data_IF_594804370991
#
_entry.id   IF_594804370991
#
_cell.length_a   1.000
_cell.length_b   1.000
_cell.length_c   1.000
_cell.angle_alpha   90.00
_cell.angle_beta   90.00
_cell.angle_gamma   90.00
#
_symmetry.space_group_name_H-M   'P 1'
#
loop_
_entity.id
_entity.type
_entity.pdbx_description
1 polymer ?
#
# COMPACT_ATOMS: atom_id res chain seq x y z
N UNK A 1 17.75 42.74 -39.97
CA UNK A 1 16.54 42.56 -39.15
C UNK A 1 17.02 41.19 -38.50
N UNK A 2 17.12 41.27 -36.98
CA UNK A 2 17.18 40.04 -36.19
C UNK A 2 15.87 39.02 -35.90
N UNK A 3 15.79 38.02 -36.05
CA UNK A 3 14.92 37.17 -35.61
C UNK A 3 15.79 36.87 -34.41
N UNK A 4 15.29 37.42 -33.69
CA UNK A 4 15.66 37.26 -31.88
C UNK A 4 14.49 37.08 -31.33
N UNK A 5 14.07 35.91 -30.87
CA UNK A 5 13.80 35.03 -29.49
C UNK A 5 11.75 35.95 -28.99
N UNK A 6 11.37 35.07 -30.18
CA UNK A 6 9.45 34.94 -29.19
C UNK A 6 10.19 33.19 -28.82
N UNK A 7 10.67 33.12 -27.94
CA UNK A 7 10.79 32.17 -27.35
C UNK A 7 9.20 32.00 -26.40
N UNK A 8 7.81 31.81 -26.61
CA UNK A 8 7.15 32.00 -26.17
C UNK A 8 7.10 31.57 -24.47
N UNK A 9 7.19 32.47 -23.48
CA UNK A 9 7.73 32.00 -22.30
C UNK A 9 5.87 31.16 -21.43
N UNK A 10 6.22 30.08 -22.10
CA UNK A 10 4.91 28.69 -21.58
C UNK A 10 5.24 28.42 -20.13
N UNK A 11 5.00 28.54 -19.48
CA UNK A 11 5.16 27.83 -17.84
C UNK A 11 5.13 26.38 -18.04
N UNK A 12 6.09 26.07 -17.38
CA UNK A 12 6.29 24.68 -17.14
C UNK A 12 5.01 24.34 -16.77
N UNK A 13 4.46 23.03 -16.96
CA UNK A 13 3.22 22.36 -16.57
C UNK A 13 3.36 22.03 -15.41
N UNK A 14 3.98 22.06 -14.63
CA UNK A 14 4.30 21.55 -13.06
C UNK A 14 3.76 23.08 -12.67
N UNK A 15 4.40 23.83 -12.47
CA UNK A 15 3.84 25.25 -11.98
C UNK A 15 2.65 25.73 -12.83
N UNK A 16 2.07 25.51 -13.69
CA UNK A 16 0.92 25.95 -14.25
C UNK A 16 -0.15 26.51 -13.53
N UNK A 17 -0.92 27.26 -13.25
CA UNK A 17 -1.78 27.90 -12.23
C UNK A 17 -2.87 26.53 -12.76
N UNK A 18 -3.44 26.54 -13.05
CA UNK A 18 -4.14 25.42 -13.33
C UNK A 18 -3.71 23.86 -12.83
N UNK A 19 -2.67 23.50 -13.45
CA UNK A 19 -1.97 22.14 -12.80
C UNK A 19 -1.95 22.41 -11.19
N UNK A 20 -1.35 23.16 -10.68
CA UNK A 20 -1.19 23.64 -9.15
C UNK A 20 -2.92 23.27 -8.75
N UNK A 21 -3.88 23.73 -9.05
CA UNK A 21 -5.31 24.04 -8.88
C UNK A 21 -5.79 22.64 -8.20
N UNK A 22 -5.62 22.11 -9.69
CA UNK A 22 -5.99 20.70 -10.05
C UNK A 22 -5.45 19.82 -8.68
N UNK A 23 -3.87 19.94 -8.46
CA UNK A 23 -3.10 19.24 -7.76
C UNK A 23 -3.74 19.13 -5.83
N UNK A 24 -3.92 20.70 -5.96
CA UNK A 24 -5.09 21.19 -4.70
C UNK A 24 -6.55 20.20 -4.49
N UNK A 25 -6.76 20.36 -5.43
CA UNK A 25 -8.40 19.48 -5.56
C UNK A 25 -8.09 18.01 -5.18
N UNK A 26 -7.05 17.39 -5.93
CA UNK A 26 -6.94 15.65 -5.34
C UNK A 26 -6.15 15.91 -4.25
N UNK A 27 -5.39 16.77 -3.83
CA UNK A 27 -4.29 16.40 -2.17
C UNK A 27 -5.16 16.62 -1.49
N UNK A 28 -6.93 17.18 -1.36
CA UNK A 28 -7.61 18.01 -0.63
C UNK A 28 -8.55 16.92 -0.24
N UNK A 29 -8.78 16.06 -1.20
CA UNK A 29 -9.78 14.61 -1.26
C UNK A 29 -9.62 13.77 0.01
N UNK A 30 -10.65 13.59 0.63
CA UNK A 30 -10.66 12.69 2.07
C UNK A 30 -9.78 13.83 3.09
N UNK A 31 -9.22 14.50 2.87
CA UNK A 31 -8.80 15.08 3.38
C UNK A 31 -9.20 16.94 4.27
N UNK A 32 -10.74 17.02 3.90
CA UNK A 32 -10.96 18.74 3.78
C UNK A 32 -11.23 18.91 4.88
N UNK A 33 -11.40 17.97 5.93
CA UNK A 33 -11.39 18.22 7.62
C UNK A 33 -10.31 18.55 8.03
N UNK A 34 -9.23 18.52 7.59
CA UNK A 34 -8.24 18.31 8.71
C UNK A 34 -7.45 20.17 8.80
N UNK A 35 -7.18 20.61 10.09
CA UNK A 35 -7.22 21.74 9.84
C UNK A 35 -6.03 22.48 8.98
N UNK A 36 -4.79 21.72 8.67
CA UNK A 36 -3.93 22.31 7.74
C UNK A 36 -4.28 22.29 6.45
N UNK A 37 -5.54 21.83 5.97
CA UNK A 37 -5.73 21.62 4.77
C UNK A 37 -7.01 22.66 4.58
N UNK A 38 -7.87 23.68 6.19
CA UNK A 38 -8.60 24.00 5.53
C UNK A 38 -7.88 25.24 5.93
N UNK A 39 -7.03 25.77 6.94
CA UNK A 39 -5.73 26.87 6.63
C UNK A 39 -5.47 26.93 5.26
N UNK A 40 -4.68 26.06 4.76
CA UNK A 40 -4.49 26.45 3.13
C UNK A 40 -5.08 26.95 1.99
N UNK A 41 -6.65 25.98 2.37
CA UNK A 41 -8.02 26.49 1.50
C UNK A 41 -8.47 27.78 1.40
N UNK A 42 -8.23 28.45 2.71
CA UNK A 42 -8.29 29.70 3.09
C UNK A 42 -7.37 31.18 2.10
N UNK A 43 -6.44 30.83 2.16
CA UNK A 43 -5.55 31.28 1.56
C UNK A 43 -4.88 31.19 0.00
N UNK A 44 -6.31 30.21 -0.64
CA UNK A 44 -5.75 29.39 -1.64
C UNK A 44 -5.10 30.02 -2.91
N UNK A 45 -5.86 31.27 -3.63
CA UNK A 45 -5.37 31.41 -4.52
C UNK A 45 -3.73 32.44 -4.01
N UNK A 46 -3.69 33.39 -2.91
CA UNK A 46 -2.20 33.67 -2.79
C UNK A 46 -1.28 32.46 -2.62
N UNK A 47 -1.78 31.29 -2.29
CA UNK A 47 -0.57 30.23 -2.12
C UNK A 47 -0.24 29.37 -3.26
N UNK A 48 -0.95 29.41 -4.09
CA UNK A 48 -1.10 28.90 -5.78
C UNK A 48 0.44 29.58 -6.13
N UNK A 49 -0.33 30.77 -6.04
CA UNK A 49 0.80 31.79 -6.66
C UNK A 49 1.91 31.75 -6.39
N UNK A 50 1.86 31.87 -4.98
CA UNK A 50 3.17 32.24 -4.59
C UNK A 50 4.20 30.44 -4.61
N UNK A 51 3.67 29.81 -4.74
CA UNK A 51 3.88 27.96 -5.45
C UNK A 51 4.23 28.39 -6.55
N UNK A 52 3.64 28.72 -7.55
CA UNK A 52 4.23 28.96 -9.21
C UNK A 52 5.45 29.75 -8.57
N UNK A 53 5.62 31.01 -8.18
CA UNK A 53 6.99 31.78 -7.82
C UNK A 53 8.31 30.71 -7.26
N UNK A 54 7.81 30.37 -6.44
CA UNK A 54 9.09 29.14 -5.82
C UNK A 54 9.26 28.51 -6.99
N UNK A 55 8.59 27.73 -7.54
CA UNK A 55 8.89 26.81 -8.28
C UNK A 55 9.65 27.35 -9.85
N UNK A 56 8.99 28.22 -10.06
CA UNK A 56 9.66 28.88 -11.28
C UNK A 56 10.78 29.64 -11.05
N UNK A 57 11.47 30.05 -9.77
CA UNK A 57 12.55 30.71 -9.79
C UNK A 57 13.42 29.57 -9.06
N UNK A 58 13.30 28.31 -8.89
CA UNK A 58 13.72 27.16 -8.65
C UNK A 58 14.45 27.22 -7.45
N UNK A 59 13.32 28.05 -6.42
CA UNK A 59 13.88 28.01 -4.85
C UNK A 59 12.97 27.53 -4.49
N UNK A 60 12.02 26.42 -4.37
CA UNK A 60 11.60 25.48 -3.67
C UNK A 60 12.49 24.61 -3.04
N UNK A 61 12.35 24.46 -1.33
CA UNK A 61 12.83 23.69 -0.98
C UNK A 61 11.30 22.94 0.01
N UNK A 62 11.36 21.42 0.26
CA UNK A 62 10.50 20.92 0.85
C UNK A 62 10.49 21.29 2.29
N UNK A 63 9.30 21.92 3.04
CA UNK A 63 8.97 22.20 4.12
C UNK A 63 9.17 21.02 5.47
N UNK A 64 9.61 21.14 6.48
CA UNK A 64 9.51 20.01 7.27
C UNK A 64 8.35 19.67 7.41
N UNK A 65 8.48 18.24 7.87
CA UNK A 65 7.24 17.15 7.60
C UNK A 65 7.01 16.97 8.94
N UNK A 66 5.53 16.32 9.10
CA UNK A 66 5.51 16.00 10.57
C UNK A 66 5.60 14.38 10.04
N UNK A 67 6.23 13.80 11.62
CA UNK A 67 6.55 12.35 11.59
C UNK A 67 5.84 12.02 12.69
N UNK A 68 4.96 10.70 12.21
CA UNK A 68 3.77 9.86 13.25
C UNK A 68 3.77 8.49 12.86
N UNK A 69 3.39 7.70 13.85
CA UNK A 69 3.51 6.28 14.19
C UNK A 69 2.18 5.87 13.93
N UNK A 70 1.60 4.80 12.75
CA UNK A 70 0.91 4.19 12.66
C UNK A 70 0.85 2.63 13.00
N UNK A 71 0.03 1.82 14.12
CA UNK A 71 -0.11 0.63 14.02
C UNK A 71 -0.89 0.18 12.85
N UNK A 72 -0.27 -0.72 11.86
CA UNK A 72 -1.25 -1.16 10.73
C UNK A 72 -1.34 -2.58 10.98
N UNK A 73 -2.24 -3.16 11.81
CA UNK A 73 -2.37 -5.32 11.56
C UNK A 73 -1.46 -5.67 12.47
N UNK A 74 -0.64 -5.06 13.58
CA UNK A 74 0.69 -5.17 14.17
C UNK A 74 1.58 -4.82 13.86
N UNK A 75 2.08 -4.12 12.28
CA UNK A 75 2.92 -3.26 11.67
C UNK A 75 3.10 -2.44 12.16
N UNK A 76 4.26 -1.52 13.11
CA UNK A 76 4.66 -0.55 12.60
C UNK A 76 4.95 0.54 11.89
N UNK A 77 4.53 1.59 11.15
CA UNK A 77 5.24 2.30 10.60
C UNK A 77 5.04 3.28 10.61
N UNK A 78 6.20 4.37 10.50
CA UNK A 78 6.44 5.68 10.38
C UNK A 78 5.84 6.01 9.21
N UNK A 79 5.08 7.77 9.58
CA UNK A 79 4.66 7.88 8.11
C UNK A 79 4.80 9.06 8.45
N UNK A 80 5.30 10.14 7.12
CA UNK A 80 5.38 11.69 7.38
C UNK A 80 4.48 12.56 6.35
N UNK A 81 3.96 13.11 7.13
CA UNK A 81 3.05 14.18 7.15
C UNK A 81 3.95 15.07 6.60
N UNK A 82 3.44 15.25 4.78
CA UNK A 82 3.77 16.65 4.40
C UNK A 82 2.86 17.73 4.57
N UNK A 83 3.53 19.06 4.75
CA UNK A 83 2.51 20.44 4.81
C UNK A 83 1.91 20.77 3.48
N UNK A 84 0.47 20.68 3.02
CA UNK A 84 -0.13 21.16 1.71
C UNK A 84 0.06 21.65 0.55
N UNK A 85 1.29 22.62 0.95
CA UNK A 85 2.41 22.89 -0.30
C UNK A 85 2.91 22.20 -1.03
N UNK A 86 3.86 21.48 0.01
CA UNK A 86 4.45 20.07 -0.38
C UNK A 86 3.66 18.94 -1.59
N UNK A 87 2.78 19.01 -0.73
CA UNK A 87 1.49 17.92 -1.40
C UNK A 87 1.02 18.44 -2.83
N UNK A 88 0.21 19.23 -2.95
CA UNK A 88 0.32 20.21 -3.79
C UNK A 88 1.63 20.13 -5.25
N UNK A 89 2.55 20.52 -4.75
CA UNK A 89 3.80 20.31 -5.98
C UNK A 89 3.69 19.06 -6.07
N UNK A 90 3.99 18.07 -5.52
CA UNK A 90 3.93 16.73 -5.77
C UNK A 90 2.98 16.47 -5.95
N UNK A 91 1.56 16.39 -5.81
CA UNK A 91 0.45 15.93 -6.88
C UNK A 91 0.41 16.62 -8.24
N UNK A 92 1.24 17.59 -8.25
CA UNK A 92 1.36 18.15 -9.84
C UNK A 92 2.52 17.67 -10.62
N UNK A 93 3.39 17.60 -9.60
CA UNK A 93 4.44 16.62 -10.71
C UNK A 93 4.29 15.49 -11.12
N UNK A 94 3.26 14.46 -10.09
CA UNK A 94 3.17 13.16 -10.14
C UNK A 94 1.90 12.90 -11.55
N UNK A 95 0.79 13.93 -11.78
CA UNK A 95 -0.42 13.73 -12.27
C UNK A 95 0.01 14.16 -13.52
N UNK A 96 0.86 15.11 -13.80
CA UNK A 96 1.32 15.80 -15.34
C UNK A 96 2.48 15.32 -15.60
N UNK A 97 3.46 14.74 -15.08
CA UNK A 97 4.78 14.09 -15.77
C UNK A 97 4.86 13.05 -14.98
N UNK A 98 5.10 12.60 -14.01
CA UNK A 98 5.83 11.21 -13.72
C UNK A 98 4.56 9.88 -14.14
N UNK A 99 3.47 10.55 -13.68
CA UNK A 99 2.67 8.77 -14.33
C UNK A 99 2.25 9.03 -15.60
N UNK A 100 2.53 9.82 -16.48
CA UNK A 100 2.23 9.89 -18.16
C UNK A 100 3.67 9.72 -18.32
N UNK A 101 4.55 9.92 -17.84
CA UNK A 101 5.70 9.23 -18.36
C UNK A 101 6.30 7.84 -18.12
N UNK A 102 5.70 7.43 -17.40
CA UNK A 102 6.30 6.13 -16.31
C UNK A 102 5.54 4.94 -16.62
N UNK A 103 3.73 5.36 -16.81
CA UNK A 103 3.50 3.91 -16.50
C UNK A 103 2.73 3.18 -18.15
N UNK A 104 3.25 3.97 -19.16
CA UNK A 104 3.71 2.84 -20.16
C UNK A 104 4.43 1.98 -20.11
N UNK A 105 5.53 2.39 -19.28
CA UNK A 105 6.30 1.44 -19.35
C UNK A 105 5.85 0.06 -18.13
N UNK A 106 5.21 0.11 -17.56
CA UNK A 106 4.84 -0.94 -16.77
C UNK A 106 3.92 -2.07 -17.39
N UNK A 107 4.30 -3.28 -16.43
CA UNK A 107 3.80 -4.52 -17.03
C UNK A 107 2.08 -4.76 -16.96
N UNK A 108 1.19 -5.12 -17.64
CA UNK A 108 0.40 -5.10 -17.76
C UNK A 108 -0.87 -5.16 -16.50
N UNK A 109 -0.04 -6.68 -15.62
CA UNK A 109 -0.27 -7.22 -14.56
C UNK A 109 0.26 -6.36 -13.43
N UNK A 110 0.66 -5.51 -13.19
CA UNK A 110 0.79 -4.28 -11.96
C UNK A 110 -0.26 -3.60 -11.59
N UNK A 111 -0.92 -4.03 -10.88
CA UNK A 111 -2.32 -3.23 -10.16
C UNK A 111 -1.93 -2.48 -9.01
N UNK A 112 -1.07 -1.96 -8.39
CA UNK A 112 -0.75 -1.26 -7.32
C UNK A 112 -0.67 0.10 -7.78
N UNK A 113 -1.43 1.21 -7.12
CA UNK A 113 -1.51 2.83 -7.29
C UNK A 113 -1.81 2.85 -8.48
N UNK A 114 -2.27 2.48 -9.67
CA UNK A 114 -3.08 3.05 -10.53
C UNK A 114 -4.21 3.28 -11.17
N UNK A 115 -4.48 4.31 -11.53
CA UNK A 115 -5.88 4.72 -12.18
C UNK A 115 -6.85 3.24 -12.36
N UNK A 116 -8.03 3.12 -12.24
CA UNK A 116 -8.98 1.69 -12.62
C UNK A 116 -8.28 0.63 -11.96
N UNK A 117 -6.80 0.15 -11.40
CA UNK A 117 -6.53 -0.81 -10.83
C UNK A 117 -6.17 -0.63 -9.38
N UNK A 118 -6.12 -1.85 -8.53
CA UNK A 118 -5.81 -1.66 -7.01
C UNK A 118 -6.04 -3.43 -6.77
N UNK A 119 -6.09 -3.65 -5.48
CA UNK A 119 -5.73 -4.84 -5.32
C UNK A 119 -6.95 -5.80 -5.63
N UNK A 120 -8.22 -5.35 -5.75
CA UNK A 120 -9.46 -6.11 -6.71
C UNK A 120 -9.16 -6.68 -8.04
N UNK A 121 -8.68 -5.86 -9.08
CA UNK A 121 -7.78 -5.89 -10.44
C UNK A 121 -6.56 -7.27 -10.11
N UNK A 122 -5.95 -6.52 -9.04
CA UNK A 122 -5.11 -8.06 -8.99
C UNK A 122 -4.97 -9.12 -8.39
N UNK A 123 -6.07 -8.96 -7.82
CA UNK A 123 -6.75 -10.64 -7.42
C UNK A 123 -7.21 -11.03 -8.75
N UNK A 124 -8.32 -10.19 -9.23
CA UNK A 124 -8.69 -11.09 -10.80
C UNK A 124 -7.84 -11.37 -11.25
N UNK A 125 -6.68 -10.56 -11.84
CA UNK A 125 -5.62 -11.12 -12.61
C UNK A 125 -5.33 -12.47 -11.88
N UNK A 126 -4.74 -12.67 -10.89
CA UNK A 126 -3.87 -14.10 -10.62
C UNK A 126 -5.20 -14.61 -10.76
N UNK A 127 -6.27 -14.87 -10.04
CA UNK A 127 -7.49 -15.74 -10.65
C UNK A 127 -7.82 -16.02 -12.08
N UNK A 128 -7.49 -15.24 -12.88
CA UNK A 128 -7.47 -15.67 -14.08
C UNK A 128 -6.10 -16.22 -14.95
N UNK A 129 -4.76 -15.54 -14.16
CA UNK A 129 -4.06 -16.73 -14.46
C UNK A 129 -3.79 -18.03 -14.11
N UNK A 130 -4.48 -18.16 -12.93
CA UNK A 130 -4.42 -19.59 -12.39
C UNK A 130 -5.48 -20.46 -13.06
N UNK A 131 -6.71 -19.73 -13.65
CA UNK A 131 -7.63 -20.55 -15.03
C UNK A 131 -6.99 -20.83 -15.82
N UNK A 132 -6.09 -19.57 -16.71
CA UNK A 132 -5.59 -20.04 -17.82
C UNK A 132 -4.32 -21.12 -17.38
N UNK A 133 -3.57 -21.02 -16.57
CA UNK A 133 -2.76 -21.74 -16.41
C UNK A 133 -3.49 -23.39 -16.26
N UNK A 134 -4.84 -23.96 -15.83
CA UNK A 134 -5.26 -24.53 -15.60
C UNK A 134 -5.90 -24.97 -16.49
N UNK A 135 -6.28 -24.40 -17.68
CA UNK A 135 -6.83 -24.71 -19.47
C UNK A 135 -5.94 -25.13 -19.54
N UNK A 136 -4.38 -25.02 -19.52
CA UNK A 136 -3.10 -25.53 -20.60
C UNK A 136 -2.23 -26.79 -20.31
N UNK A 137 -2.33 -26.96 -18.22
CA UNK A 137 -1.28 -27.71 -17.98
C UNK A 137 -2.26 -28.42 -16.78
N UNK A 138 -3.66 -28.54 -16.62
CA UNK A 138 -4.00 -28.97 -14.94
C UNK A 138 -3.74 -27.94 -13.82
N UNK A 139 -3.72 -28.90 -12.58
CA UNK A 139 -3.51 -28.46 -11.68
C UNK A 139 -2.05 -28.64 -10.92
N UNK A 140 -1.18 -29.42 -11.97
CA UNK A 140 -0.09 -29.76 -11.32
C UNK A 140 1.41 -28.94 -12.19
N UNK A 141 1.57 -28.07 -10.88
CA UNK A 141 2.50 -26.92 -10.76
C UNK A 141 2.75 -26.42 -10.11
N UNK A 142 3.31 -24.87 -9.99
CA UNK A 142 3.93 -24.35 -8.91
C UNK A 142 3.91 -22.72 -8.76
N UNK A 143 3.44 -22.16 -7.78
CA UNK A 143 3.90 -20.95 -7.72
C UNK A 143 5.04 -20.36 -6.64
N UNK A 144 5.75 -19.85 -7.36
CA UNK A 144 7.05 -18.87 -6.49
C UNK A 144 5.98 -17.46 -6.25
N UNK A 145 6.01 -17.27 -4.85
CA UNK A 145 5.68 -16.31 -4.13
C UNK A 145 6.81 -15.53 -3.68
N UNK A 146 7.07 -14.01 -4.04
CA UNK A 146 7.75 -13.19 -3.90
C UNK A 146 7.50 -12.06 -3.23
N UNK A 147 8.69 -11.65 -1.88
CA UNK A 147 8.75 -9.90 -1.80
C UNK A 147 10.11 -9.79 -1.09
N UNK A 148 10.01 -8.23 -1.14
CA UNK A 148 11.40 -7.62 -0.84
C UNK A 148 11.40 -6.98 0.31
N UNK A 149 12.39 -7.29 1.09
CA UNK A 149 12.99 -7.07 2.46
C UNK A 149 13.05 -5.42 2.23
N UNK A 150 12.29 -4.58 3.02
CA UNK A 150 11.66 -3.24 3.81
C UNK A 150 12.37 -2.50 2.67
N UNK A 151 11.20 -2.65 1.77
CA UNK A 151 10.86 -1.94 -0.20
C UNK A 151 10.81 -0.81 0.00
N UNK A 152 10.53 -0.05 0.87
CA UNK A 152 10.51 1.37 1.03
C UNK A 152 11.92 2.00 1.40
N UNK A 153 12.15 1.19 2.19
CA UNK A 153 13.64 1.60 2.75
C UNK A 153 14.82 1.78 1.92
N UNK A 154 14.45 0.57 1.25
CA UNK A 154 15.94 0.52 0.34
C UNK A 154 16.03 0.49 -1.06
N UNK A 155 14.98 1.51 -1.31
CA UNK A 155 14.88 2.12 -2.54
C UNK A 155 16.55 3.62 -2.82
N UNK A 156 17.39 2.82 -3.39
CA UNK A 156 18.54 4.13 -3.55
C UNK A 156 18.36 5.19 -4.31
N UNK A 157 18.39 5.83 -3.61
CA UNK A 157 17.63 7.81 -4.41
C UNK A 157 19.01 7.66 -6.01
N UNK A 158 19.91 7.77 -6.29
CA UNK A 158 21.04 7.72 -7.09
C UNK A 158 20.56 6.92 -8.54
N UNK A 159 20.33 5.52 -7.93
CA UNK A 159 19.63 4.38 -8.93
C UNK A 159 18.11 5.07 -9.54
N UNK A 160 17.45 5.06 -8.56
CA UNK A 160 15.73 5.56 -8.61
C UNK A 160 15.75 6.73 -9.80
N UNK A 161 16.53 7.96 -9.31
CA UNK A 161 16.55 8.92 -10.05
C UNK A 161 16.69 8.89 -11.73
N UNK A 162 18.27 7.42 -11.83
CA UNK A 162 18.51 7.54 -12.94
C UNK A 162 17.48 6.69 -13.49
N UNK A 163 16.50 5.37 -13.22
CA UNK A 163 15.75 5.09 -13.90
C UNK A 163 14.52 5.51 -14.54
N UNK A 164 13.95 6.74 -13.57
CA UNK A 164 13.15 7.45 -14.23
C UNK A 164 13.39 8.71 -14.97
N UNK A 165 14.77 9.21 -14.92
CA UNK A 165 15.70 9.58 -16.06
C UNK A 165 15.92 9.45 -17.38
N UNK A 166 15.58 8.15 -17.74
CA UNK A 166 15.40 7.65 -18.61
C UNK A 166 14.39 8.06 -19.60
N UNK A 167 13.09 8.16 -18.53
CA UNK A 167 11.39 8.59 -19.25
C UNK A 167 10.84 9.94 -19.19
N UNK A 168 11.67 10.77 -18.41
CA UNK A 168 11.16 12.16 -18.00
C UNK A 168 12.22 12.91 -19.04
N UNK A 169 12.19 13.91 -19.66
CA UNK A 169 12.81 15.00 -20.87
C UNK A 169 13.30 16.51 -19.84
N UNK A 170 12.05 16.44 -19.21
CA UNK A 170 12.11 17.93 -18.96
C UNK A 170 12.90 18.05 -17.92
N UNK A 171 13.83 18.87 -17.82
CA UNK A 171 14.76 19.29 -16.91
C UNK A 171 14.57 20.19 -15.66
N UNK A 172 13.26 20.72 -15.66
CA UNK A 172 12.69 21.32 -14.50
C UNK A 172 12.27 20.16 -13.54
N UNK A 173 11.35 19.10 -14.20
CA UNK A 173 10.74 18.05 -13.40
C UNK A 173 11.75 16.97 -12.79
N UNK A 174 12.72 16.95 -13.74
CA UNK A 174 14.07 16.24 -13.33
C UNK A 174 14.84 16.51 -11.93
N UNK A 175 15.13 18.39 -11.92
CA UNK A 175 15.05 19.06 -10.80
C UNK A 175 14.29 19.38 -9.66
N UNK A 176 13.18 18.94 -9.70
CA UNK A 176 12.54 18.81 -8.58
C UNK A 176 12.19 17.87 -7.95
N UNK A 177 12.36 16.70 -8.73
CA UNK A 177 11.96 15.18 -8.42
C UNK A 177 14.00 15.15 -7.23
N UNK A 178 14.64 15.73 -7.60
CA UNK A 178 16.00 15.67 -6.98
C UNK A 178 15.88 16.29 -5.89
N UNK A 179 14.83 17.50 -5.58
CA UNK A 179 14.64 18.19 -4.29
C UNK A 179 13.72 17.46 -3.22
N UNK A 180 12.60 16.16 -4.49
CA UNK A 180 11.95 15.55 -3.47
C UNK A 180 12.54 14.26 -2.35
N UNK A 181 13.93 13.97 -3.92
CA UNK A 181 14.58 12.60 -3.32
C UNK A 181 15.77 13.52 -1.96
N UNK A 182 16.41 14.75 -1.88
CA UNK A 182 16.51 15.39 -0.87
C UNK A 182 15.89 15.19 0.55
N UNK A 183 14.69 15.60 0.29
CA UNK A 183 13.71 15.55 1.67
C UNK A 183 13.51 14.34 1.59
N UNK A 184 13.80 12.66 1.19
CA UNK A 184 13.55 11.41 1.72
C UNK A 184 15.28 10.86 2.03
N UNK A 185 16.21 11.65 2.42
CA UNK A 185 16.97 11.24 2.88
C UNK A 185 17.08 11.17 4.44
N UNK A 186 17.50 10.42 5.38
CA UNK A 186 17.55 9.91 6.29
C UNK A 186 18.66 10.43 7.13
N UNK A 187 18.87 11.04 8.33
CA UNK A 187 19.92 11.68 8.74
C UNK A 187 20.00 10.40 9.66
N UNK A 188 21.55 9.83 9.64
CA UNK A 188 21.70 8.59 10.27
C UNK A 188 23.44 9.24 10.69
N UNK A 189 23.86 10.46 11.33
CA UNK A 189 25.05 11.18 12.09
C UNK A 189 25.29 10.55 12.94
N UNK A 190 24.83 9.51 13.68
CA UNK A 190 24.89 8.88 14.95
C UNK A 190 25.61 7.29 14.16
N UNK A 191 26.24 6.56 13.03
CA UNK A 191 26.30 5.68 13.28
C UNK A 191 27.80 5.95 12.85
N UNK A 192 28.56 5.01 13.25
CA UNK A 192 29.84 5.05 12.78
C UNK A 192 29.94 4.12 11.14
N UNK A 193 31.39 4.93 11.02
CA UNK A 193 31.55 4.21 9.12
C UNK A 193 31.44 2.78 9.07
N UNK A 194 31.49 2.01 9.78
CA UNK A 194 31.26 0.78 9.56
C UNK A 194 29.34 0.21 9.69
N UNK A 195 28.78 0.64 10.67
CA UNK A 195 27.58 0.52 10.55
C UNK A 195 27.10 0.79 9.34
N UNK A 196 27.13 2.22 8.92
CA UNK A 196 26.94 3.15 7.48
C UNK A 196 27.20 1.91 6.48
N UNK A 197 28.17 1.27 5.88
CA UNK A 197 28.69 0.56 5.09
C UNK A 197 28.02 -0.28 5.13
N UNK A 198 28.07 -1.31 6.55
CA UNK A 198 27.19 -2.48 6.10
C UNK A 198 24.97 -2.45 5.99
N UNK A 199 24.82 -0.44 6.35
CA UNK A 199 23.39 -0.29 6.33
C UNK A 199 22.98 -0.02 4.40
N UNK A 200 24.33 0.27 3.97
CA UNK A 200 24.39 -0.11 1.95
C UNK A 200 24.43 -1.24 1.71
N UNK A 201 25.10 -2.47 2.15
CA UNK A 201 24.98 -3.39 2.28
C UNK A 201 23.75 -4.68 2.11
N UNK A 202 23.63 -4.41 3.23
CA UNK A 202 22.07 -5.25 4.02
C UNK A 202 20.93 -4.23 3.93
N UNK A 203 19.57 -4.89 4.13
CA UNK A 203 18.24 -4.24 4.33
C UNK A 203 18.56 -2.89 5.15
N UNK A 204 18.00 -2.12 5.13
CA UNK A 204 18.18 -0.85 5.71
C UNK A 204 16.48 -0.74 6.76
N UNK A 205 16.74 -0.81 7.76
CA UNK A 205 15.22 -0.46 8.67
C UNK A 205 14.96 0.89 8.89
N UNK A 206 14.61 1.98 8.17
CA UNK A 206 14.34 3.22 8.85
C UNK A 206 13.45 3.00 9.72
N UNK A 207 12.54 2.34 9.75
CA UNK A 207 11.29 2.74 11.33
C UNK A 207 12.40 2.46 12.72
N UNK A 208 12.99 0.97 12.34
CA UNK A 208 13.84 0.82 13.79
C UNK A 208 14.97 1.84 14.42
N UNK A 209 15.48 2.72 13.12
CA UNK A 209 16.41 3.99 13.68
C UNK A 209 15.43 5.05 13.90
N UNK A 210 14.37 5.09 13.51
CA UNK A 210 13.72 6.20 13.82
C UNK A 210 13.05 6.57 14.91
N UNK A 211 12.67 4.77 15.31
CA UNK A 211 12.31 4.95 16.76
C UNK A 211 13.49 4.71 18.08
N UNK A 212 14.30 4.45 17.92
CA UNK A 212 15.62 4.15 18.60
C UNK A 212 16.44 4.85 19.01
N UNK A 213 16.69 5.85 18.03
CA UNK A 213 17.54 6.66 18.07
C UNK A 213 16.89 8.63 18.73
N UNK A 214 17.33 8.94 19.62
CA UNK A 214 17.04 10.44 19.97
C UNK A 214 17.15 11.67 19.38
N UNK A 215 16.24 12.23 19.36
CA UNK A 215 16.53 13.71 18.03
C UNK A 215 17.70 14.17 18.02
N UNK A 216 18.35 14.28 19.26
CA UNK A 216 19.96 15.13 19.72
C UNK A 216 20.77 14.33 18.92
N UNK A 217 20.75 12.88 18.84
CA UNK A 217 21.60 12.37 17.87
C UNK A 217 21.66 12.68 16.07
N UNK A 218 20.94 13.64 15.96
CA UNK A 218 20.57 14.10 14.40
C UNK A 218 21.21 15.23 13.92
N UNK A 219 22.42 15.30 14.01
CA UNK A 219 22.92 16.29 13.85
C UNK A 219 23.36 16.81 12.35
N UNK A 220 22.63 16.29 11.15
CA UNK A 220 22.61 16.61 9.99
C UNK A 220 24.30 16.27 9.48
N UNK A 221 25.29 15.86 9.57
CA UNK A 221 26.32 15.54 9.00
C UNK A 221 26.67 14.16 8.49
N UNK A 222 25.28 13.42 8.78
CA UNK A 222 25.74 12.24 7.82
C UNK A 222 24.16 11.32 7.49
N UNK A 223 24.06 11.34 5.77
CA UNK A 223 22.91 11.05 5.38
C UNK A 223 22.64 9.57 4.75
N UNK A 224 21.48 8.87 4.99
CA UNK A 224 21.60 7.45 4.27
C UNK A 224 20.53 7.88 3.10
N UNK A 225 21.19 7.65 1.71
CA UNK A 225 19.83 8.09 0.72
C UNK A 225 19.49 6.78 -0.05
N UNK A 226 18.51 6.19 0.81
CA UNK A 226 18.43 4.42 0.07
C UNK A 226 16.45 4.14 0.44
N UNK A 227 16.13 5.46 0.76
CA UNK A 227 14.75 5.08 1.20
C UNK A 227 13.64 6.32 0.92
N UNK A 228 12.42 6.11 0.18
CA UNK A 228 11.39 6.93 0.16
C UNK A 228 10.09 6.63 0.92
N UNK A 229 9.63 8.03 1.50
CA UNK A 229 8.68 8.27 2.21
C UNK A 229 7.43 7.29 2.12
N UNK A 230 6.77 6.90 3.50
CA UNK A 230 5.27 6.09 3.00
C UNK A 230 4.33 7.51 3.30
N UNK A 231 3.09 7.70 2.37
CA UNK A 231 2.14 8.42 2.75
C UNK A 231 2.54 9.98 1.79
N UNK A 232 3.38 9.27 0.64
CA UNK A 232 3.71 10.10 -0.30
C UNK A 232 3.40 10.05 -1.67
N UNK A 233 2.64 10.60 -2.60
CA UNK A 233 2.40 10.31 -3.91
C UNK A 233 3.77 9.77 -4.65
N UNK A 234 4.93 10.38 -4.82
CA UNK A 234 5.70 10.73 -5.64
C UNK A 234 6.67 9.24 -4.95
N UNK A 235 6.57 8.57 -3.93
CA UNK A 235 7.16 7.55 -3.75
C UNK A 235 6.10 6.44 -4.02
N UNK A 236 4.92 6.32 -4.06
CA UNK A 236 3.80 5.27 -4.38
C UNK A 236 4.20 5.83 -6.12
N UNK A 237 4.67 6.55 -6.56
CA UNK A 237 4.80 6.15 -8.22
C UNK A 237 6.14 5.67 -8.44
N UNK A 238 6.82 6.25 -7.78
CA UNK A 238 8.71 5.59 -7.79
C UNK A 238 8.31 4.18 -7.25
N UNK A 239 7.42 3.89 -6.15
CA UNK A 239 7.71 2.40 -5.48
C UNK A 239 7.11 1.37 -6.89
N UNK A 240 5.97 1.90 -7.47
CA UNK A 240 5.47 0.99 -8.64
C UNK A 240 6.35 0.79 -10.03
N UNK A 241 7.01 2.17 -10.60
CA UNK A 241 7.47 2.08 -11.36
C UNK A 241 9.09 1.52 -11.37
N UNK A 242 9.78 1.72 -10.26
CA UNK A 242 11.53 1.14 -9.68
C UNK A 242 11.35 -0.68 -10.18
N UNK A 243 11.04 -1.34 -9.72
CA UNK A 243 11.23 -3.16 -10.01
C UNK A 243 10.54 -3.18 -11.64
N UNK A 244 10.35 -1.96 -12.67
CA UNK A 244 10.25 -3.00 -13.71
C UNK A 244 11.48 -2.94 -14.49
N UNK A 245 12.21 -3.18 -14.18
CA UNK A 245 13.72 -3.58 -15.00
C UNK A 245 13.51 -4.98 -14.59
N UNK A 246 12.99 -5.57 -13.33
CA UNK A 246 13.06 -7.05 -12.64
C UNK A 246 11.30 -7.67 -13.49
N UNK A 247 10.25 -6.73 -13.72
CA UNK A 247 9.41 -7.18 -14.18
C UNK A 247 9.40 -7.25 -15.79
N UNK A 248 10.28 -6.91 -16.26
CA UNK A 248 10.34 -6.94 -17.84
C UNK A 248 11.21 -8.26 -17.86
N UNK A 249 12.73 -8.34 -17.02
CA UNK A 249 13.27 -9.85 -16.95
C UNK A 249 12.77 -10.87 -17.31
N UNK A 250 11.36 -10.84 -16.42
CA UNK A 250 10.33 -11.84 -15.50
C UNK A 250 9.47 -12.18 -16.71
N UNK A 251 9.04 -11.04 -17.10
CA UNK A 251 8.31 -11.20 -18.51
C UNK A 251 8.32 -11.51 -19.46
N UNK A 252 9.25 -10.93 -20.44
CA UNK A 252 9.76 -10.23 -21.66
C UNK A 252 11.08 -11.34 -21.66
N UNK A 253 12.15 -11.49 -20.99
CA UNK A 253 13.57 -12.27 -21.11
C UNK A 253 13.14 -13.77 -20.59
N UNK A 254 12.57 -13.46 -19.65
CA UNK A 254 11.82 -15.06 -19.49
C UNK A 254 11.11 -15.44 -19.93
N UNK A 255 10.50 -14.91 -20.57
CA UNK A 255 8.88 -15.20 -21.40
C UNK A 255 7.68 -15.76 -20.39
N UNK A 256 7.99 -15.12 -19.25
CA UNK A 256 6.85 -15.79 -18.16
C UNK A 256 5.28 -15.04 -18.15
N UNK A 257 4.21 -15.96 -18.85
CA UNK A 257 3.20 -15.96 -18.95
C UNK A 257 2.02 -15.26 -17.88
N UNK A 258 2.50 -16.13 -16.91
CA UNK A 258 1.70 -15.81 -15.52
C UNK A 258 2.51 -15.37 -14.59
N UNK A 259 3.06 -13.99 -14.58
CA UNK A 259 3.96 -13.23 -13.63
C UNK A 259 2.25 -12.08 -13.74
N UNK A 260 2.87 -11.44 -12.50
CA UNK A 260 2.30 -10.32 -11.75
C UNK A 260 2.45 -9.60 -10.95
N UNK A 261 2.61 -8.58 -10.02
CA UNK A 261 3.26 -8.01 -9.29
C UNK A 261 2.16 -7.10 -8.67
N UNK A 262 2.30 -6.38 -7.73
CA UNK A 262 1.25 -5.30 -6.49
C UNK A 262 2.23 -5.00 -5.65
N UNK A 263 2.84 -3.98 -5.43
CA UNK A 263 4.25 -3.33 -5.12
C UNK A 263 5.40 -4.12 -4.86
N UNK A 264 5.67 -4.86 -3.24
CA UNK A 264 6.58 -5.45 -2.68
C UNK A 264 6.49 -7.12 -3.15
N UNK A 265 4.63 -7.57 -3.17
CA UNK A 265 4.29 -8.33 -3.46
C UNK A 265 4.15 -8.91 -5.04
N UNK A 266 4.75 -9.96 -5.84
CA UNK A 266 4.77 -10.59 -6.74
C UNK A 266 4.57 -12.18 -6.95
N UNK A 267 4.38 -12.93 -8.07
CA UNK A 267 4.26 -14.22 -8.23
C UNK A 267 4.52 -15.05 -9.40
N UNK A 268 4.96 -15.70 -9.87
CA UNK A 268 5.19 -16.04 -11.16
C UNK A 268 4.66 -18.01 -10.79
N UNK A 269 4.19 -18.56 -12.17
CA UNK A 269 3.53 -19.93 -12.29
C UNK A 269 4.34 -20.72 -13.38
N UNK A 270 4.44 -21.99 -12.65
CA UNK A 270 4.94 -22.48 -13.84
C UNK A 270 4.89 -24.20 -13.50
N UNK A 271 5.03 -24.91 -14.61
CA UNK A 271 5.02 -26.62 -14.11
C UNK A 271 6.18 -26.98 -13.68
N UNK A 272 7.24 -26.56 -13.80
CA UNK A 272 8.36 -27.08 -13.34
C UNK A 272 9.08 -26.17 -12.21
N UNK A 273 9.78 -26.98 -11.15
CA UNK A 273 9.75 -26.32 -9.94
C UNK A 273 11.24 -25.86 -9.70
N UNK A 274 12.12 -26.72 -10.88
CA UNK A 274 13.47 -26.54 -10.73
C UNK A 274 13.81 -25.23 -11.40
N UNK A 275 12.94 -24.96 -12.28
CA UNK A 275 13.23 -24.00 -13.12
C UNK A 275 12.60 -22.40 -12.20
N UNK A 276 11.30 -22.51 -11.34
CA UNK A 276 11.16 -21.57 -10.73
C UNK A 276 12.41 -21.44 -9.27
N UNK A 277 12.93 -22.30 -8.85
CA UNK A 277 14.21 -22.17 -8.04
C UNK A 277 15.62 -21.22 -8.73
N UNK A 278 15.80 -21.47 -10.37
CA UNK A 278 16.30 -21.50 -10.86
C UNK A 278 16.43 -19.50 -11.67
N UNK A 279 14.84 -19.29 -11.25
CA UNK A 279 14.45 -18.13 -11.86
C UNK A 279 14.29 -17.08 -10.45
N UNK A 280 14.03 -17.99 -9.25
CA UNK A 280 14.29 -16.90 -7.83
C UNK A 280 15.19 -16.72 -7.66
N UNK A 281 16.77 -17.36 -8.04
CA UNK A 281 17.71 -16.42 -7.64
C UNK A 281 18.44 -15.68 -8.92
N UNK A 282 18.34 -15.59 -10.52
CA UNK A 282 18.16 -15.12 -11.10
C UNK A 282 17.60 -13.31 -11.12
N UNK A 283 16.25 -13.38 -10.43
CA UNK A 283 15.48 -12.37 -10.00
C UNK A 283 16.07 -12.02 -8.78
N UNK A 284 16.77 -12.68 -7.95
CA UNK A 284 17.43 -12.17 -6.59
C UNK A 284 18.76 -11.34 -6.87
N UNK A 285 19.51 -12.18 -8.15
CA UNK A 285 20.23 -10.96 -9.10
C UNK A 285 20.15 -10.12 -9.36
N UNK A 286 19.16 -10.11 -10.36
CA UNK A 286 18.34 -8.54 -11.10
C UNK A 286 18.17 -7.65 -10.15
N UNK A 287 17.47 -7.83 -9.07
CA UNK A 287 16.89 -6.88 -7.74
C UNK A 287 18.39 -6.28 -7.34
N UNK A 288 19.19 -7.13 -6.86
CA UNK A 288 20.37 -6.61 -6.82
C UNK A 288 21.22 -5.58 -7.13
N UNK A 289 21.42 -5.62 -8.63
CA UNK A 289 21.34 -4.46 -9.59
C UNK A 289 20.88 -3.04 -9.01
N UNK A 290 19.23 -3.23 -8.63
CA UNK A 290 18.76 -2.32 -7.97
C UNK A 290 18.87 -1.96 -6.40
N UNK A 291 19.81 -2.74 -6.18
CA UNK A 291 19.80 -2.27 -4.48
C UNK A 291 18.74 -3.21 -3.78
N UNK A 292 17.95 -4.01 -4.47
CA UNK A 292 16.79 -4.25 -3.76
C UNK A 292 16.88 -6.07 -3.41
N UNK A 293 15.96 -6.05 -1.90
CA UNK A 293 16.37 -7.75 -1.91
C UNK A 293 15.28 -8.66 -1.35
N UNK A 294 15.84 -9.74 -1.91
CA UNK A 294 14.41 -10.43 -1.73
C UNK A 294 14.47 -11.32 -0.41
N UNK A 295 13.26 -11.27 0.27
CA UNK A 295 13.12 -11.63 1.78
C UNK A 295 12.90 -12.94 1.56
N UNK A 296 13.79 -13.57 2.05
CA UNK A 296 13.80 -15.26 1.99
C UNK A 296 13.46 -15.81 3.11
N UNK A 297 12.67 -15.35 3.94
CA UNK A 297 11.14 -15.93 5.39
C UNK A 297 10.19 -15.93 4.16
N UNK A 298 10.15 -14.79 3.18
CA UNK A 298 8.75 -14.84 2.68
C UNK A 298 8.34 -14.91 1.15
N UNK A 299 9.83 -15.36 1.11
CA UNK A 299 9.63 -15.95 -0.71
C UNK A 299 9.97 -17.73 -0.42
N UNK A 300 8.85 -18.07 -1.48
CA UNK A 300 8.54 -19.57 -1.62
C UNK A 300 8.10 -19.86 -2.49
N UNK A 301 8.46 -21.26 -2.80
CA UNK A 301 7.76 -21.94 -3.55
C UNK A 301 6.59 -22.88 -3.32
N UNK A 302 5.52 -23.15 -3.86
CA UNK A 302 4.34 -24.22 -3.26
C UNK A 302 3.79 -24.85 -4.39
N UNK A 303 3.34 -25.77 -4.59
CA UNK A 303 2.34 -26.48 -5.46
C UNK A 303 1.39 -25.76 -5.48
N UNK A 304 0.84 -25.96 -6.58
CA UNK A 304 -1.03 -24.94 -6.78
C UNK A 304 -1.99 -25.70 -6.29
N UNK A 305 -2.24 -27.08 -5.56
CA UNK A 305 -2.63 -27.81 -4.88
C UNK A 305 -2.79 -27.36 -3.78
N UNK A 306 -1.78 -26.61 -2.99
CA UNK A 306 -1.30 -26.36 -2.05
C UNK A 306 -2.16 -25.28 -1.21
N UNK A 307 -2.15 -25.22 0.15
CA UNK A 307 -2.91 -23.92 0.54
C UNK A 307 -1.62 -22.57 0.36
N UNK A 308 -1.50 -21.43 -0.28
CA UNK A 308 -0.81 -20.44 -0.36
C UNK A 308 -1.44 -18.87 -0.75
N UNK A 309 -0.81 -18.14 0.04
CA UNK A 309 -1.39 -16.78 0.50
C UNK A 309 -0.70 -15.72 -0.65
N UNK A 310 -1.97 -14.87 -1.27
CA UNK A 310 -1.14 -13.82 -2.01
C UNK A 310 -2.48 -12.88 -2.06
N UNK A 311 -2.25 -11.34 -1.82
CA UNK A 311 -2.64 -10.36 -1.43
C UNK A 311 -3.62 -10.76 -0.33
N UNK A 312 -3.50 -11.39 0.93
CA UNK A 312 -4.26 -11.35 1.79
C UNK A 312 -5.12 -12.17 1.59
N UNK A 313 -5.41 -13.09 0.69
CA UNK A 313 -6.66 -14.01 0.70
C UNK A 313 -5.58 -15.24 0.39
N UNK A 314 -5.80 -16.43 1.28
CA UNK A 314 -4.98 -17.88 0.88
C UNK A 314 -5.84 -18.83 -0.28
N UNK A 315 -5.23 -18.95 -1.73
CA UNK A 315 -5.48 -19.79 -2.80
C UNK A 315 -5.27 -21.18 -2.78
N UNK A 316 -5.81 -22.03 -3.38
CA UNK A 316 -5.35 -23.25 -3.97
C UNK A 316 -6.34 -23.34 -5.13
N UNK A 317 -5.44 -24.35 -5.95
CA UNK A 317 -6.26 -24.61 -7.52
C UNK A 317 -6.90 -26.26 -7.42
N UNK A 318 -7.74 -26.82 -7.14
CA UNK A 318 -8.35 -27.78 -7.37
C UNK A 318 -7.93 -29.17 -8.24
N UNK A 319 -8.17 -29.97 -8.48
CA UNK A 319 -8.08 -30.81 -9.54
C UNK A 319 -8.89 -30.91 -10.53
N UNK A 320 -10.51 -30.25 -10.27
CA UNK A 320 -11.35 -29.78 -11.26
C UNK A 320 -11.52 -28.50 -12.00
N UNK A 321 -10.32 -27.74 -11.73
CA UNK A 321 -9.40 -26.53 -12.05
C UNK A 321 -10.48 -25.21 -11.30
N UNK A 322 -11.29 -25.77 -10.13
CA UNK A 322 -12.06 -24.75 -8.98
C UNK A 322 -10.59 -23.88 -8.18
N UNK A 323 -10.76 -22.32 -8.64
CA UNK A 323 -9.89 -21.47 -7.48
C UNK A 323 -10.50 -21.75 -6.45
N UNK A 324 -10.36 -22.19 -5.31
CA UNK A 324 -10.52 -21.85 -3.94
C UNK A 324 -9.73 -20.78 -3.28
N UNK A 325 -10.68 -19.97 -2.53
CA UNK A 325 -10.58 -18.90 -1.72
C UNK A 325 -10.69 -18.64 -0.38
N UNK A 326 -9.57 -18.53 0.54
CA UNK A 326 -10.42 -18.31 1.92
C UNK A 326 -9.83 -17.57 2.87
N UNK A 327 -10.26 -16.80 3.83
CA UNK A 327 -10.13 -15.52 4.29
C UNK A 327 -8.87 -16.11 5.20
N UNK A 328 -7.86 -15.23 5.78
CA UNK A 328 -6.62 -15.72 6.54
C UNK A 328 -7.62 -15.85 8.09
N UNK A 329 -7.53 -17.11 8.87
CA UNK A 329 -8.37 -17.46 9.83
C UNK A 329 -7.75 -16.67 11.17
N UNK A 330 -6.79 -15.84 11.04
CA UNK A 330 -5.96 -14.81 12.06
C UNK A 330 -7.05 -13.81 12.04
N UNK A 331 -7.58 -13.47 10.89
CA UNK A 331 -8.24 -12.39 10.69
C UNK A 331 -9.92 -12.31 11.14
N UNK A 332 -10.40 -13.13 11.36
CA UNK A 332 -11.68 -13.71 12.13
C UNK A 332 -11.60 -13.88 13.86
N UNK A 333 -10.31 -14.60 13.98
CA UNK A 333 -9.74 -14.34 15.48
C UNK A 333 -9.35 -13.05 15.63
N UNK A 334 -9.06 -11.45 14.95
CA UNK A 334 -9.23 -10.45 15.33
C UNK A 334 -10.23 -10.28 15.29
N UNK A 335 -11.07 -10.26 14.41
CA UNK A 335 -12.44 -9.51 14.40
C UNK A 335 -13.32 -10.29 15.56
N UNK A 336 -13.38 -11.32 16.36
CA UNK A 336 -13.97 -11.52 17.09
C UNK A 336 -13.42 -11.00 18.70
N UNK A 337 -12.07 -10.64 18.86
CA UNK A 337 -11.50 -10.40 19.82
C UNK A 337 -11.69 -8.87 19.91
N UNK A 338 -11.67 -7.68 18.60
CA UNK A 338 -12.16 -6.62 18.34
C UNK A 338 -13.75 -6.30 19.17
N UNK A 339 -14.78 -7.35 18.57
CA UNK A 339 -16.29 -7.42 18.80
C UNK A 339 -16.45 -7.04 20.22
N UNK A 340 -15.47 -8.05 21.41
CA UNK A 340 -15.42 -8.00 22.66
C UNK A 340 -15.07 -7.16 23.33
N UNK A 341 -13.71 -6.14 22.43
CA UNK A 341 -13.39 -5.43 23.32
C UNK A 341 -14.64 -3.85 23.27
N UNK A 342 -15.45 -4.14 21.89
CA UNK A 342 -15.85 -2.81 21.41
C UNK A 342 -17.54 -3.10 22.74
N UNK A 343 -17.55 -4.53 22.87
CA UNK A 343 -18.99 -4.23 23.99
C UNK A 343 -19.02 -3.46 25.07
N UNK A 344 -17.52 -3.94 25.70
CA UNK A 344 -17.23 -3.26 26.88
C UNK A 344 -17.48 -1.49 26.75
N UNK A 345 -16.71 -1.42 25.51
CA UNK A 345 -16.61 0.35 25.02
C UNK A 345 -18.32 0.58 25.20
N UNK A 346 -18.96 -0.32 24.06
CA UNK A 346 -21.05 0.64 24.29
C UNK A 346 -21.67 -0.03 25.57
N UNK A 347 -20.81 -0.80 26.29
CA UNK A 347 -21.75 -0.71 27.93
C UNK A 347 -20.87 0.48 28.62
N UNK A 348 -19.67 1.54 28.10
CA UNK A 348 -19.40 2.31 29.08
C UNK A 348 -19.76 3.39 28.46
N UNK A 349 -20.60 3.57 27.51
CA UNK A 349 -21.42 4.90 26.73
C UNK A 349 -19.94 5.28 26.01
N UNK A 350 -18.11 4.83 25.57
CA UNK A 350 -17.28 4.86 24.73
C UNK A 350 -17.79 4.82 23.17
N UNK A 351 -19.04 4.03 23.20
CA UNK A 351 -18.95 4.03 21.23
C UNK A 351 -20.98 3.65 21.70
N UNK A 352 -21.42 4.26 20.16
CA UNK A 352 -22.64 3.82 20.13
C UNK A 352 -22.55 2.35 19.40
N UNK A 353 -23.78 1.84 19.93
CA UNK A 353 -24.19 0.32 19.07
C UNK A 353 -23.99 0.29 17.22
N UNK A 354 -24.66 0.97 17.29
CA UNK A 354 -24.44 1.77 15.66
C UNK A 354 -23.23 1.92 15.20
N UNK A 355 -22.34 2.41 15.73
CA UNK A 355 -21.01 2.87 15.19
C UNK A 355 -20.37 1.23 15.22
N UNK A 356 -20.83 0.09 16.18
CA UNK A 356 -19.96 -0.86 15.77
C UNK A 356 -20.59 -1.83 14.71
N UNK A 357 -22.11 -1.50 14.63
CA UNK A 357 -22.78 -1.85 13.89
C UNK A 357 -22.04 -1.58 12.58
N UNK A 358 -22.15 -0.74 12.04
CA UNK A 358 -22.06 -0.01 11.05
C UNK A 358 -20.48 -0.58 10.62
N UNK A 359 -19.72 -0.38 11.33
CA UNK A 359 -17.99 -1.12 10.84
C UNK A 359 -18.23 -2.84 10.88
N UNK A 360 -19.05 -3.63 11.66
CA UNK A 360 -18.81 -5.13 11.58
C UNK A 360 -19.45 -5.55 10.23
N UNK A 361 -21.11 -4.71 9.82
CA UNK A 361 -21.39 -5.10 8.46
C UNK A 361 -20.28 -4.67 7.46
N UNK A 362 -19.25 -3.20 7.33
CA UNK A 362 -18.65 -2.44 6.50
C UNK A 362 -17.20 -4.06 6.48
N UNK A 363 -17.35 -5.21 7.52
CA UNK A 363 -15.81 -5.45 7.35
C UNK A 363 -16.68 -7.07 6.85
N UNK A 364 -17.98 -7.34 7.30
CA UNK A 364 -18.71 -8.42 6.99
C UNK A 364 -18.95 -8.89 4.92
N UNK A 365 -19.31 -7.27 4.67
CA UNK A 365 -19.64 -7.40 3.35
C UNK A 365 -18.07 -7.24 2.59
N UNK A 366 -16.96 -6.87 2.99
CA UNK A 366 -15.53 -6.68 2.22
C UNK A 366 -15.12 -8.67 2.84
N UNK A 367 -15.35 -9.56 3.53
CA UNK A 367 -15.10 -10.73 4.41
C UNK A 367 -15.55 -11.96 4.31
N UNK A 368 -16.99 -11.85 4.28
CA UNK A 368 -18.20 -13.20 3.91
C UNK A 368 -18.29 -13.86 3.16
N UNK A 369 -17.98 -13.28 1.49
CA UNK A 369 -17.23 -14.55 0.35
C UNK A 369 -16.44 -15.08 0.60
N UNK A 370 -15.64 -15.07 1.46
CA UNK A 370 -14.34 -15.55 1.54
C UNK A 370 -14.40 -16.90 2.84
N UNK A 371 -15.20 -16.64 3.30
CA UNK A 371 -15.70 -17.11 4.84
C UNK A 371 -16.44 -18.58 4.40
N UNK A 372 -16.48 -19.84 5.11
CA UNK A 372 -17.60 -20.90 5.16
C UNK A 372 -18.84 -20.22 5.83
N UNK A 373 -19.90 -21.27 5.36
CA UNK A 373 -21.32 -20.81 6.33
C UNK A 373 -20.92 -20.67 7.42
N UNK A 374 -20.05 -22.00 7.96
CA UNK A 374 -19.80 -21.77 9.46
C UNK A 374 -19.33 -20.84 10.22
N UNK A 375 -18.31 -20.12 9.98
CA UNK A 375 -17.39 -19.47 9.83
C UNK A 375 -18.35 -17.84 10.01
N UNK A 376 -18.87 -17.36 9.17
CA UNK A 376 -20.07 -16.25 9.14
C UNK A 376 -21.49 -16.79 10.23
N UNK A 377 -21.78 -17.32 10.44
CA UNK A 377 -22.93 -17.82 10.96
C UNK A 377 -22.70 -17.85 13.07
N UNK A 378 -21.16 -18.22 13.25
CA UNK A 378 -20.58 -18.22 14.23
C UNK A 378 -20.12 -16.59 13.97
N UNK A 379 -19.77 -15.76 13.81
CA UNK A 379 -19.79 -14.36 14.00
C UNK A 379 -20.49 -13.88 14.10
N UNK A 380 -21.61 -14.20 13.01
CA UNK A 380 -23.06 -13.44 13.40
C UNK A 380 -23.75 -13.95 14.79
N UNK A 381 -23.42 -14.93 15.43
CA UNK A 381 -23.75 -15.36 16.84
C UNK A 381 -23.22 -14.61 18.04
N UNK A 382 -21.54 -14.95 17.57
CA UNK A 382 -21.28 -13.33 18.52
C UNK A 382 -21.49 -12.24 18.37
N UNK A 383 -21.21 -11.48 17.41
CA UNK A 383 -22.48 -10.25 17.40
C UNK A 383 -23.39 -9.96 17.96
N UNK A 384 -24.67 -10.85 17.54
CA UNK A 384 -26.17 -11.38 18.81
C UNK A 384 -25.96 -11.64 20.37
N UNK A 385 -24.50 -12.43 20.39
CA UNK A 385 -24.67 -12.37 21.83
C UNK A 385 -23.83 -11.35 22.87
N UNK A 386 -23.35 -10.26 22.09
CA UNK A 386 -22.90 -9.24 22.60
C UNK A 386 -23.57 -8.16 22.70
N UNK A 387 -24.33 -7.89 21.74
CA UNK A 387 -25.45 -6.75 21.52
C UNK A 387 -26.42 -6.76 20.91
N UNK A 388 -27.53 -8.01 21.65
CA UNK A 388 -28.56 -8.39 21.53
C UNK A 388 -29.40 -8.45 19.96
N UNK A 389 -28.56 -8.11 19.13
CA UNK A 389 -29.24 -8.44 17.84
C UNK A 389 -28.54 -7.17 16.85
N UNK A 390 -29.20 -6.61 15.74
CA UNK A 390 -28.90 -5.52 14.71
C UNK A 390 -29.80 -4.73 14.83
N UNK A 391 -29.77 -3.21 14.69
CA UNK A 391 -30.75 -2.16 15.17
C UNK A 391 -31.69 -2.42 13.78
N UNK A 392 -31.55 -2.88 12.47
CA UNK A 392 -32.83 -3.32 11.61
C UNK A 392 -33.26 -4.18 11.33
N UNK A 393 -32.85 -4.86 12.48
CA UNK A 393 -33.51 -6.39 12.47
C UNK A 393 -33.20 -7.16 10.73
N UNK A 394 -33.19 -7.26 10.38
CA UNK A 394 -33.66 -7.68 8.73
C UNK A 394 -32.51 -8.93 8.66
N UNK A 395 -31.02 -8.82 8.96
CA UNK A 395 -30.33 -9.88 8.79
C UNK A 395 -30.47 -10.97 9.60
N UNK A 396 -31.20 -11.00 10.82
CA UNK A 396 -31.84 -12.12 11.63
C UNK A 396 -32.64 -13.07 11.04
N UNK A 397 -33.13 -13.06 10.02
CA UNK A 397 -33.89 -14.21 9.80
C UNK A 397 -33.85 -14.70 8.42
N UNK A 398 -32.64 -14.17 8.16
CA UNK A 398 -31.67 -15.58 6.91
C UNK A 398 -30.61 -15.76 6.86
N UNK A 399 -30.02 -16.00 8.17
CA UNK A 399 -29.25 -16.54 8.55
C UNK A 399 -28.85 -17.52 10.03
N UNK A 400 -30.32 -17.86 10.51
CA UNK A 400 -30.13 -18.51 11.46
C UNK A 400 -30.88 -19.93 11.95
N UNK A 401 -29.69 -20.90 11.76
CA UNK A 401 -30.18 -22.01 11.33
C UNK A 401 -31.29 -22.47 13.19
N UNK A 402 -32.12 -22.21 13.07
CA UNK A 402 -32.92 -23.24 14.36
C UNK A 402 -32.62 -24.29 14.88
N UNK A 403 -31.56 -24.14 16.30
CA UNK A 403 -31.04 -24.83 17.35
C UNK A 403 -31.57 -24.40 18.10
N UNK A 404 -32.46 -25.61 18.82
CA UNK A 404 -33.64 -25.75 19.88
C UNK A 404 -33.04 -25.43 21.21
N UNK A 405 -31.82 -25.03 21.37
CA UNK A 405 -31.18 -25.17 22.84
C UNK A 405 -30.52 -24.12 23.01
N UNK A 406 -30.66 -23.15 22.92
CA UNK A 406 -30.19 -21.67 23.36
C UNK A 406 -30.72 -20.88 23.63
N UNK A 407 -32.34 -20.71 24.21
CA UNK A 407 -33.05 -19.89 24.60
C UNK A 407 -32.70 -19.30 26.41
N UNK A 408 -32.39 -20.59 27.07
CA UNK A 408 -32.18 -19.77 28.07
C UNK A 408 -30.90 -19.02 28.38
N UNK A 409 -29.62 -18.98 27.93
CA UNK A 409 -28.78 -18.07 28.02
C UNK A 409 -29.01 -16.46 27.16
N UNK A 410 -29.94 -16.55 26.16
CA UNK A 410 -30.36 -15.60 25.40
C UNK A 410 -31.41 -14.52 26.22
N UNK A 411 -32.62 -15.09 27.56
CA UNK A 411 -33.07 -14.71 27.93
C UNK A 411 -32.37 -14.08 29.47
N UNK A 412 -31.25 -14.76 29.95
CA UNK A 412 -30.42 -14.23 31.15
C UNK A 412 -29.94 -12.83 30.45
N UNK A 413 -29.28 -12.72 29.25
CA UNK A 413 -28.70 -11.56 28.80
C UNK A 413 -29.71 -10.62 28.79
N UNK A 414 -30.96 -10.59 28.35
CA UNK A 414 -32.01 -9.87 27.83
C UNK A 414 -32.05 -9.17 29.05
N UNK A 415 -32.56 -10.04 30.36
CA UNK A 415 -32.88 -9.69 31.63
C UNK A 415 -31.39 -8.88 32.79
N UNK A 416 -30.79 -9.05 32.10
CA UNK A 416 -29.00 -8.03 32.54
C UNK A 416 -29.26 -7.12 31.53
N UNK A 417 -29.44 -6.76 30.45
CA UNK A 417 -28.99 -5.72 29.70
C UNK A 417 -30.38 -4.73 29.87
N UNK A 418 -31.82 -5.00 30.05
CA UNK A 418 -32.88 -4.50 30.60
C UNK A 418 -32.19 -4.30 32.48
N UNK A 419 -31.97 -5.18 33.17
CA UNK A 419 -31.64 -4.30 34.26
C UNK A 419 -30.24 -3.04 34.67
N UNK A 420 -29.34 -2.89 33.57
CA UNK A 420 -28.95 -2.17 33.11
C UNK A 420 -29.30 -0.50 32.48
N UNK A 421 -30.00 -0.57 31.59
CA UNK A 421 -30.56 0.14 30.91
C UNK A 421 -32.06 0.74 31.34
N UNK A 422 -32.54 0.20 32.09
CA UNK A 422 -33.52 0.83 32.80
C UNK A 422 -33.37 1.38 34.02
#
# INVERSE_FOLDING_TARGET
MNKENAQDNVDNIVYDLNSLYSAFLAAKKDSDWKPQVQKYGIDFLPNIVSTKDLLKNREYHSKPSSEFIINERGKVRPITGLQMSDRVIRHSLCDNVLSPSLIDYLIYDNGASLKGKGIDFSRKRFEEHLHKYYRMYGNDGYILLMDYSKFYDNIPHDIAYREIAKHVNDEFSLWLLQQIFDNFKIDVSYMNDEEFLNCMNVPFNSTEYRLKIPKSAHTGEKYMRKSVNIGDQCSQIIGIFYPTPVDNFVKIVKGQKFYGRYMDDSYVIHRDREFLVQLEIEIAEKAKELGMTLNRKKTRIVKLSDYYKFLQITYSLTDTGRVIRKINPKRIVDMRRKLKKLSLKVIRGERTQEEVENMFRAWMGGHAHLMSKIQRDNLNLLYFDLFGGFIDGKYYLQYYPRRQNRDSRHNEWKQLYNRRCG
#
